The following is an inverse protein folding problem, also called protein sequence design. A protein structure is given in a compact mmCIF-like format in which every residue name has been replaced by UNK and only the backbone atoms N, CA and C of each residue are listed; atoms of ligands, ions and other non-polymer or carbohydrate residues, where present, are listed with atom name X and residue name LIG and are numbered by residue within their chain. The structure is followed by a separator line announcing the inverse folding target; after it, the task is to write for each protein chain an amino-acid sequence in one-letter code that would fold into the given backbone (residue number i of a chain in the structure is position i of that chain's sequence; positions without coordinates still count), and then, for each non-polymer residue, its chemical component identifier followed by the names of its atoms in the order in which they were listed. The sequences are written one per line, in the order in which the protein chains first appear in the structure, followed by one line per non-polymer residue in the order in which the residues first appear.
data_IF_510600046705
#
_entry.id   IF_510600046705
#
_cell.length_a   1.000
_cell.length_b   1.000
_cell.length_c   1.000
_cell.angle_alpha   90.00
_cell.angle_beta   90.00
_cell.angle_gamma   90.00
#
_symmetry.space_group_name_H-M   'P 1'
#
loop_
_entity.id
_entity.type
_entity.pdbx_description
1 polymer ?
#
# COMPACT_ATOMS: atom_id res chain seq x y z
N UNK A 1 5.39 22.64 -14.04
CA UNK A 1 4.98 21.91 -12.97
C UNK A 1 5.69 20.46 -13.08
N UNK A 2 6.83 20.03 -12.79
CA UNK A 2 7.27 18.60 -12.49
C UNK A 2 6.47 17.46 -12.10
N UNK A 3 5.25 16.95 -12.57
CA UNK A 3 4.70 15.80 -11.71
C UNK A 3 5.68 14.77 -12.01
N UNK A 4 6.82 14.66 -10.87
CA UNK A 4 7.19 13.31 -10.09
C UNK A 4 6.01 12.77 -9.54
N UNK A 5 5.52 11.86 -10.69
CA UNK A 5 4.93 10.70 -9.91
C UNK A 5 5.06 9.97 -8.95
N UNK A 6 4.91 10.02 -7.73
CA UNK A 6 5.48 9.39 -6.75
C UNK A 6 5.83 7.73 -7.19
N UNK A 7 7.47 7.51 -7.08
CA UNK A 7 8.07 5.99 -7.57
C UNK A 7 7.44 4.98 -7.28
N UNK A 8 6.25 4.34 -7.66
CA UNK A 8 5.08 3.29 -7.35
C UNK A 8 5.84 2.15 -7.55
N UNK A 9 5.87 1.98 -5.94
CA UNK A 9 6.62 0.44 -5.69
C UNK A 9 5.60 -0.46 -5.63
N UNK A 10 6.53 -1.56 -6.28
CA UNK A 10 5.93 -2.96 -6.78
C UNK A 10 6.24 -4.05 -5.89
N UNK A 11 5.64 -4.78 -5.64
CA UNK A 11 5.73 -5.96 -4.34
C UNK A 11 4.76 -7.28 -4.70
N UNK A 12 5.67 -8.38 -5.36
CA UNK A 12 5.17 -9.58 -5.42
C UNK A 12 4.55 -10.32 -4.02
N UNK A 13 3.41 -10.76 -4.32
CA UNK A 13 2.29 -11.38 -3.71
C UNK A 13 3.35 -12.21 -2.78
N UNK A 14 4.18 -13.35 -3.20
CA UNK A 14 5.25 -13.87 -2.42
C UNK A 14 5.90 -13.53 -1.50
N UNK A 15 6.65 -12.26 -1.78
CA UNK A 15 7.18 -11.54 -0.91
C UNK A 15 6.71 -11.11 0.32
N UNK A 16 5.44 -10.84 0.41
CA UNK A 16 4.63 -10.80 1.48
C UNK A 16 4.50 -11.96 2.63
N UNK A 17 4.54 -12.61 2.19
CA UNK A 17 4.45 -14.04 2.98
C UNK A 17 6.05 -13.81 3.78
N UNK A 18 6.97 -13.64 3.42
CA UNK A 18 8.18 -13.49 4.41
C UNK A 18 8.44 -11.79 4.29
N UNK A 19 8.24 -11.09 4.05
CA UNK A 19 9.04 -10.05 4.40
C UNK A 19 7.79 -8.69 5.00
N UNK A 20 6.24 -9.70 5.56
CA UNK A 20 5.33 -8.45 5.40
C UNK A 20 5.97 -7.32 6.71
N UNK A 21 6.77 -7.58 7.57
CA UNK A 21 6.79 -6.77 8.83
C UNK A 21 7.78 -5.64 8.15
N UNK A 22 8.82 -6.00 7.07
CA UNK A 22 9.58 -4.64 6.56
C UNK A 22 8.45 -3.86 5.25
N UNK A 23 8.01 -4.82 5.35
CA UNK A 23 7.16 -4.03 3.54
C UNK A 23 6.46 -2.75 4.78
N UNK A 24 5.38 -3.53 5.67
CA UNK A 24 4.88 -2.56 6.13
C UNK A 24 5.63 -0.53 6.67
N UNK A 25 7.19 -1.46 7.64
CA UNK A 25 7.58 0.18 8.07
C UNK A 25 7.98 0.51 6.61
N UNK A 26 8.19 -0.14 5.17
CA UNK A 26 8.56 0.65 4.48
C UNK A 26 7.75 1.93 3.54
N UNK A 27 6.03 0.85 3.79
CA UNK A 27 4.77 1.54 3.63
C UNK A 27 4.93 2.83 3.99
N UNK A 28 4.96 2.52 5.48
CA UNK A 28 4.44 4.17 6.60
C UNK A 28 5.66 4.74 6.37
N UNK A 29 6.98 4.59 5.80
CA UNK A 29 7.59 5.32 5.91
C UNK A 29 7.69 6.30 4.22
N UNK A 30 7.36 5.81 3.45
CA UNK A 30 7.29 6.03 2.13
C UNK A 30 6.20 6.99 2.26
N UNK A 31 4.87 6.97 3.03
CA UNK A 31 3.52 7.47 2.93
C UNK A 31 3.22 7.34 1.15
N UNK A 32 3.04 6.15 0.76
CA UNK A 32 3.08 5.98 -0.78
C UNK A 32 2.29 5.06 -0.63
N UNK A 33 1.20 4.30 -1.92
CA UNK A 33 0.70 3.11 -2.11
C UNK A 33 1.33 2.28 -2.68
N UNK A 34 1.44 1.11 -1.90
CA UNK A 34 1.84 -0.08 -3.25
C UNK A 34 1.19 -0.64 -4.16
N UNK A 35 1.40 -1.20 -5.28
CA UNK A 35 0.91 -2.34 -5.98
C UNK A 35 1.49 -3.75 -5.48
N UNK A 36 0.43 -4.42 -5.22
CA UNK A 36 0.47 -5.96 -4.97
C UNK A 36 0.55 -6.50 -6.64
N UNK A 37 1.61 -7.63 -6.85
CA UNK A 37 1.45 -8.16 -8.28
C UNK A 37 1.61 -9.98 -7.71
N UNK A 38 0.95 -10.59 -8.32
CA UNK A 38 1.55 -12.00 -8.91
C UNK A 38 1.21 -12.56 -10.07
N UNK A 39 2.49 -13.10 -10.36
CA UNK A 39 2.76 -13.93 -11.73
C UNK A 39 2.46 -12.54 -12.77
N UNK A 40 3.18 -11.43 -12.57
CA UNK A 40 3.35 -10.02 -13.09
C UNK A 40 1.93 -10.06 -13.77
N UNK A 41 0.69 -9.83 -12.73
CA UNK A 41 -0.45 -9.05 -12.54
C UNK A 41 -0.89 -8.46 -11.74
N UNK A 42 -1.18 -6.90 -11.58
CA UNK A 42 -1.95 -6.37 -10.73
C UNK A 42 -3.10 -7.52 -9.87
N UNK A 43 -3.12 -7.07 -8.52
CA UNK A 43 -3.81 -7.89 -7.78
C UNK A 43 -4.83 -6.99 -6.67
N UNK A 44 -4.01 -6.46 -5.92
CA UNK A 44 -4.27 -5.21 -4.97
C UNK A 44 -3.38 -3.85 -5.05
N UNK A 45 -4.15 -2.80 -4.20
CA UNK A 45 -3.31 -1.94 -3.51
C UNK A 45 -3.06 -2.40 -2.43
N UNK A 46 -1.65 -1.93 -1.72
CA UNK A 46 -1.61 -1.67 -0.60
C UNK A 46 -1.06 0.19 -0.06
N UNK A 47 -2.07 0.69 0.85
CA UNK A 47 -2.42 2.05 1.71
C UNK A 47 -1.85 1.85 2.38
N UNK A 48 -0.69 2.99 2.93
CA UNK A 48 -0.51 3.51 4.05
C UNK A 48 -1.49 3.37 5.06
N UNK A 49 -0.86 3.11 6.63
CA UNK A 49 -2.29 3.08 7.37
C UNK A 49 -2.14 4.96 7.90
N UNK A 50 -3.66 5.55 7.13
CA UNK A 50 -3.93 6.58 7.66
C UNK A 50 -4.78 6.57 8.70
N UNK A 51 -4.21 7.22 9.75
CA UNK A 51 -4.90 7.54 10.91
C UNK A 51 -6.13 8.79 10.71
N UNK A 52 -7.34 8.07 10.21
CA UNK A 52 -8.75 8.71 10.12
C UNK A 52 -9.18 9.30 11.50
N UNK A 53 -9.17 10.99 11.68
CA UNK A 53 -9.18 11.04 12.66
C UNK A 53 -11.24 10.97 12.21
N UNK A 54 -11.66 10.18 12.44
CA UNK A 54 -13.05 9.86 11.88
C UNK A 54 -13.68 9.50 13.51
N UNK A 55 -15.36 10.24 13.69
CA UNK A 55 -16.12 9.73 14.67
C UNK A 55 -17.26 9.00 13.99
N UNK A 56 -16.83 7.88 12.95
CA UNK A 56 -18.20 7.19 12.24
C UNK A 56 -17.23 6.00 11.65
N UNK A 57 -17.70 5.09 11.41
CA UNK A 57 -16.96 4.08 10.87
C UNK A 57 -17.59 3.83 9.57
N UNK A 58 -16.58 3.39 9.09
CA UNK A 58 -16.00 3.36 7.49
C UNK A 58 -16.38 1.65 7.32
N UNK A 59 -16.78 1.08 7.70
CA UNK A 59 -17.34 -0.25 7.49
C UNK A 59 -19.09 -0.18 6.96
N UNK A 60 -19.89 1.08 6.92
CA UNK A 60 -21.54 1.22 6.94
C UNK A 60 -21.37 2.08 5.50
N UNK A 61 -20.38 1.88 4.35
CA UNK A 61 -20.49 2.48 3.22
C UNK A 61 -20.05 1.64 2.18
N UNK A 62 -19.59 0.16 2.34
CA UNK A 62 -19.58 -0.50 1.02
C UNK A 62 -20.68 -1.74 0.75
#
# INVERSE_FOLDING_TARGET
MNNILPNQQTISATDIRFNLGKILADLDRQGSPFLIISRSKPKAWLYPYEPMNFSGDLFLKW
#
